data_IF_812638864069
#
_entry.id   IF_812638864069
#
_cell.length_a   1.000
_cell.length_b   1.000
_cell.length_c   1.000
_cell.angle_alpha   90.00
_cell.angle_beta   90.00
_cell.angle_gamma   90.00
#
_symmetry.space_group_name_H-M   'P 1'
#
loop_
_entity.id
_entity.type
_entity.pdbx_description
1 polymer ?
#
# COMPACT_ATOMS: atom_id res chain seq x y z
N UNK A 1 14.64 11.46 16.96
CA UNK A 1 14.26 11.83 15.44
C UNK A 1 13.13 11.38 15.14
N UNK A 2 12.02 11.38 14.42
CA UNK A 2 10.82 10.12 13.70
C UNK A 2 11.24 9.87 12.61
N UNK A 3 11.16 9.38 12.24
CA UNK A 3 11.43 8.31 10.68
C UNK A 3 10.42 7.52 9.99
N UNK A 4 9.84 7.86 8.76
CA UNK A 4 8.86 6.72 8.05
C UNK A 4 8.80 5.99 7.24
N UNK A 5 8.48 4.72 7.17
CA UNK A 5 8.78 3.93 6.44
C UNK A 5 7.57 3.46 5.30
N UNK A 6 7.88 3.41 3.95
CA UNK A 6 6.52 2.94 3.63
C UNK A 6 6.90 1.71 2.92
N UNK A 7 7.80 0.94 2.86
CA UNK A 7 7.90 -0.39 2.34
C UNK A 7 9.15 -1.16 3.37
N UNK A 8 9.15 -2.62 3.64
CA UNK A 8 9.66 -2.97 4.87
C UNK A 8 11.85 -2.66 4.13
N UNK A 9 11.72 -2.48 3.13
CA UNK A 9 12.98 -1.92 2.66
C UNK A 9 13.48 -0.76 2.62
N UNK A 10 12.51 0.00 2.92
CA UNK A 10 13.07 1.63 3.26
C UNK A 10 12.88 1.60 5.12
N UNK A 11 12.27 0.60 5.60
CA UNK A 11 12.37 0.38 6.84
C UNK A 11 14.13 -0.32 7.53
N UNK A 12 14.46 -1.24 6.41
CA UNK A 12 15.65 -1.91 6.95
C UNK A 12 16.75 -1.17 6.15
N UNK A 13 16.40 0.00 5.65
CA UNK A 13 17.41 1.09 5.14
C UNK A 13 17.65 2.03 6.73
N UNK A 14 16.46 2.43 6.86
CA UNK A 14 16.65 3.48 8.01
C UNK A 14 17.33 2.54 9.26
N UNK A 15 17.02 1.33 9.79
CA UNK A 15 17.69 0.86 10.58
C UNK A 15 19.61 1.00 10.40
N UNK A 16 19.54 0.47 9.25
CA UNK A 16 21.51 0.29 9.07
C UNK A 16 21.86 1.75 9.30
N UNK A 17 21.06 2.57 8.59
CA UNK A 17 21.14 4.02 8.86
C UNK A 17 21.53 4.53 10.44
N UNK A 18 20.45 4.61 11.00
CA UNK A 18 20.31 5.22 12.35
C UNK A 18 20.86 4.38 13.46
N UNK A 19 22.03 3.13 13.27
CA UNK A 19 22.40 2.79 14.58
C UNK A 19 21.29 1.70 14.49
N UNK A 20 21.86 0.13 15.53
CA UNK A 20 21.67 -0.85 15.55
C UNK A 20 21.47 -0.63 17.52
N UNK A 21 21.15 0.82 17.65
CA UNK A 21 20.88 0.55 19.11
C UNK A 21 19.80 0.50 19.44
N UNK A 22 19.44 -0.48 20.69
CA UNK A 22 18.00 -1.66 20.50
C UNK A 22 17.20 -0.71 21.51
N UNK A 23 17.04 0.74 21.46
CA UNK A 23 16.34 1.88 22.08
C UNK A 23 15.53 2.19 20.61
N UNK A 24 15.65 2.01 19.53
CA UNK A 24 15.10 2.60 18.41
C UNK A 24 13.51 1.83 18.95
N UNK A 25 12.16 2.10 18.87
CA UNK A 25 11.10 2.08 18.91
C UNK A 25 10.47 2.09 17.80
N UNK A 26 9.96 0.68 17.09
CA UNK A 26 9.59 0.57 15.68
C UNK A 26 7.83 1.08 16.23
N UNK A 27 6.93 1.18 15.99
CA UNK A 27 5.88 0.91 15.58
C UNK A 27 5.23 0.93 14.27
N UNK A 28 4.31 0.04 13.90
CA UNK A 28 3.51 -0.44 13.05
C UNK A 28 2.48 0.05 12.83
N UNK A 29 1.77 1.24 11.96
CA UNK A 29 0.60 1.32 11.72
C UNK A 29 -0.59 0.23 10.93
N UNK A 30 -1.20 -0.24 11.50
CA UNK A 30 -2.52 -1.31 10.66
C UNK A 30 -3.54 -0.51 9.85
N UNK A 31 -3.99 1.05 10.08
CA UNK A 31 -4.66 1.86 9.95
C UNK A 31 -4.31 3.44 10.12
N UNK A 32 -4.99 4.24 9.56
CA UNK A 32 -5.31 5.49 9.64
C UNK A 32 -5.25 6.18 11.10
N UNK A 33 -6.20 5.38 11.98
CA UNK A 33 -7.17 5.90 13.16
C UNK A 33 -6.03 6.00 14.04
N UNK A 34 -4.51 5.30 14.02
CA UNK A 34 -3.46 4.78 14.78
C UNK A 34 -2.56 6.02 14.52
N UNK A 35 -2.87 6.70 13.87
CA UNK A 35 -1.95 7.82 13.85
C UNK A 35 -2.66 8.88 14.69
N UNK A 36 -1.63 10.26 14.80
CA UNK A 36 -2.60 11.28 15.48
C UNK A 36 -2.37 12.60 14.76
N UNK A 37 -3.09 13.30 14.69
CA UNK A 37 -3.14 14.51 13.50
C UNK A 37 -1.75 15.48 13.10
N UNK A 38 -0.78 15.05 13.88
CA UNK A 38 0.35 15.92 13.43
C UNK A 38 1.26 14.62 12.56
N UNK A 39 1.00 13.68 12.83
CA UNK A 39 1.78 11.97 11.83
C UNK A 39 1.29 12.52 10.30
N UNK A 40 -0.58 12.15 10.65
CA UNK A 40 -1.26 12.17 9.36
C UNK A 40 -0.54 13.17 8.37
N UNK A 41 -0.97 14.60 8.83
CA UNK A 41 -0.28 16.18 8.09
C UNK A 41 0.89 15.73 7.39
N UNK A 42 2.10 15.27 8.39
CA UNK A 42 2.99 15.03 7.89
C UNK A 42 3.86 14.28 6.89
N UNK A 43 2.81 12.89 6.72
CA UNK A 43 3.35 11.91 5.64
C UNK A 43 2.24 11.78 4.72
N UNK A 44 1.12 12.20 4.73
CA UNK A 44 -0.20 12.28 4.00
C UNK A 44 -0.85 13.21 3.06
N UNK A 45 -0.54 14.80 3.93
CA UNK A 45 -1.90 16.01 3.78
C UNK A 45 -0.47 16.63 3.05
N UNK A 46 0.77 16.97 3.62
CA UNK A 46 1.15 17.82 3.34
C UNK A 46 1.64 17.99 2.12
N UNK A 47 1.46 18.83 0.84
CA UNK A 47 1.73 19.00 -0.16
C UNK A 47 3.30 19.16 -0.74
N UNK A 48 4.61 19.17 0.22
CA UNK A 48 5.61 19.08 0.23
C UNK A 48 6.41 17.61 0.22
N UNK A 49 5.63 16.72 1.65
CA UNK A 49 6.07 15.93 1.80
C UNK A 49 4.94 14.57 1.78
N UNK A 50 3.92 14.46 1.30
CA UNK A 50 3.02 13.53 0.58
C UNK A 50 3.37 12.59 -0.51
N UNK A 51 2.87 11.27 -0.17
CA UNK A 51 2.89 10.68 -1.69
C UNK A 51 1.64 10.31 -2.48
N UNK A 52 2.04 10.92 -3.21
CA UNK A 52 0.38 10.84 -3.79
C UNK A 52 0.72 9.98 -5.75
N UNK A 53 -0.16 8.87 -5.78
CA UNK A 53 -0.49 8.31 -6.97
C UNK A 53 -1.81 8.71 -7.47
N UNK A 54 -1.31 9.41 -9.17
CA UNK A 54 -2.47 9.52 -9.45
C UNK A 54 -2.50 8.35 -10.72
N UNK A 55 -4.22 8.21 -10.70
CA UNK A 55 -4.59 7.10 -11.73
C UNK A 55 -5.00 7.59 -13.12
N UNK A 56 -4.51 6.76 -14.04
CA UNK A 56 -4.33 7.43 -15.65
C UNK A 56 -5.49 6.72 -15.81
N UNK A 57 -6.09 6.85 -17.01
CA UNK A 57 -6.44 6.17 -17.97
C UNK A 57 -6.33 6.49 -19.34
N UNK A 58 -6.63 5.35 -20.85
CA UNK A 58 -6.52 5.78 -21.60
C UNK A 58 -7.51 4.76 -22.37
N UNK A 59 -8.13 5.46 -24.05
CA UNK A 59 -8.66 4.15 -24.90
C UNK A 59 -8.45 3.11 -24.78
N UNK A 60 -7.28 2.81 -24.83
CA UNK A 60 -6.55 1.74 -25.39
C UNK A 60 -7.07 0.62 -24.14
N UNK A 61 -6.62 0.67 -22.69
CA UNK A 61 -6.85 0.11 -22.14
C UNK A 61 -8.69 -0.07 -20.71
N UNK A 62 -9.03 0.84 -22.10
CA UNK A 62 -10.75 0.85 -21.67
C UNK A 62 -11.18 -0.75 -21.30
N UNK A 63 -11.01 -1.55 -22.50
CA UNK A 63 -11.47 -3.10 -22.41
C UNK A 63 -11.24 -3.74 -21.34
N UNK A 64 -9.47 -3.74 -20.91
CA UNK A 64 -9.24 -4.69 -19.97
C UNK A 64 -9.26 -3.95 -18.42
N UNK A 65 -10.16 -2.57 -18.33
CA UNK A 65 -10.51 -2.15 -17.02
C UNK A 65 -11.82 -2.72 -16.94
N UNK A 66 -12.88 -2.60 -17.99
CA UNK A 66 -13.84 -3.02 -17.98
C UNK A 66 -14.13 -4.63 -17.37
N UNK A 67 -13.24 -5.62 -18.21
CA UNK A 67 -13.07 -6.78 -17.84
C UNK A 67 -12.66 -6.92 -16.38
N UNK A 68 -11.89 -6.61 -16.02
CA UNK A 68 -11.30 -6.51 -14.63
C UNK A 68 -12.24 -6.22 -13.54
N UNK A 69 -13.17 -5.22 -13.86
CA UNK A 69 -13.94 -4.57 -12.94
C UNK A 69 -15.37 -5.28 -12.90
N UNK A 70 -15.57 -5.73 -14.01
CA UNK A 70 -16.78 -7.18 -14.16
C UNK A 70 -16.19 -7.98 -13.15
N UNK A 71 -15.23 -8.68 -13.65
CA UNK A 71 -14.12 -10.07 -12.94
C UNK A 71 -14.57 -9.50 -11.36
N UNK A 72 -13.53 -8.45 -10.80
CA UNK A 72 -13.57 -8.39 -9.65
C UNK A 72 -14.64 -7.56 -9.12
N UNK A 73 -15.53 -7.29 -9.23
CA UNK A 73 -16.74 -6.61 -8.46
C UNK A 73 -17.82 -6.76 -8.99
N UNK A 74 -18.33 -7.39 -10.19
CA UNK A 74 -19.39 -7.81 -10.69
C UNK A 74 -20.41 -9.02 -9.88
N UNK A 75 -21.83 -9.19 -10.20
CA UNK A 75 -22.83 -10.34 -9.64
C UNK A 75 -21.99 -11.29 -9.86
N UNK A 76 -21.67 -12.25 -10.87
CA UNK A 76 -20.65 -13.44 -11.00
C UNK A 76 -19.64 -13.52 -9.91
N UNK A 77 -19.81 -14.83 -8.81
CA UNK A 77 -18.91 -15.10 -7.90
C UNK A 77 -18.32 -16.25 -8.88
N UNK A 78 -18.42 -16.79 -9.81
CA UNK A 78 -17.12 -17.76 -10.51
C UNK A 78 -15.76 -17.46 -11.10
N UNK A 79 -16.17 -16.63 -11.97
CA UNK A 79 -15.38 -15.48 -12.58
C UNK A 79 -14.15 -15.03 -11.43
N UNK A 80 -14.85 -14.37 -10.55
CA UNK A 80 -13.95 -13.87 -9.26
C UNK A 80 -13.00 -14.91 -8.92
N UNK A 81 -13.90 -16.01 -8.27
CA UNK A 81 -12.74 -17.28 -7.77
C UNK A 81 -12.38 -17.83 -8.52
N UNK A 82 -11.92 -17.69 -9.51
CA UNK A 82 -11.05 -18.47 -10.73
C UNK A 82 -9.87 -17.45 -10.75
N UNK A 83 -10.04 -16.05 -11.54
CA UNK A 83 -9.33 -15.03 -10.97
C UNK A 83 -7.98 -15.15 -9.42
N UNK A 84 -8.71 -15.46 -8.66
CA UNK A 84 -8.13 -15.14 -7.06
C UNK A 84 -7.71 -16.52 -7.18
N UNK A 85 -7.69 -17.46 -7.07
CA UNK A 85 -7.47 -18.73 -7.14
C UNK A 85 -5.82 -18.79 -8.15
N UNK A 86 -5.77 -18.78 -9.50
CA UNK A 86 -4.44 -18.36 -10.11
C UNK A 86 -3.82 -17.75 -9.73
N UNK A 87 -4.11 -16.36 -9.03
CA UNK A 87 -3.41 -15.19 -8.91
C UNK A 87 -2.51 -15.09 -7.95
N UNK A 88 -3.39 -15.93 -6.64
CA UNK A 88 -3.50 -15.52 -5.03
C UNK A 88 -1.76 -15.73 -4.33
N UNK A 89 -0.79 -16.44 -5.46
CA UNK A 89 0.47 -17.64 -5.10
C UNK A 89 1.41 -15.92 -5.73
N UNK A 90 0.92 -14.83 -6.46
CA UNK A 90 1.70 -14.20 -6.96
C UNK A 90 1.47 -12.75 -6.09
N UNK A 91 0.93 -12.32 -4.97
CA UNK A 91 0.89 -11.42 -3.95
C UNK A 91 1.20 -12.41 -2.74
N UNK A 92 2.23 -10.84 -2.82
CA UNK A 92 3.33 -11.18 -1.87
C UNK A 92 2.30 -10.81 -0.34
N UNK A 93 1.48 -10.09 -0.21
CA UNK A 93 1.44 -8.91 0.89
C UNK A 93 -0.06 -9.47 1.14
N UNK A 94 -0.90 -10.58 1.62
CA UNK A 94 -2.20 -11.23 1.58
C UNK A 94 -2.44 -10.97 3.09
N UNK A 95 -1.63 -11.36 3.86
CA UNK A 95 -2.12 -11.28 5.55
C UNK A 95 -0.46 -10.33 6.36
N UNK A 96 -0.81 -9.16 6.07
CA UNK A 96 0.63 -8.31 6.84
C UNK A 96 -0.65 -7.33 7.91
#
# INVERSE_FOLDING_TARGET
KVWYAYSDEELNQIIAEGGRDQSNKIQRYKGLGEMDPEQLWETTMNPDSRTLKRIGFDEETESDIDVTFTTLMGDQVEPRKEFIEKNARFVKNLDI
#
